data_IF_232415963964
#
_entry.id   IF_232415963964
#
_cell.length_a   1.000
_cell.length_b   1.000
_cell.length_c   1.000
_cell.angle_alpha   90.00
_cell.angle_beta   90.00
_cell.angle_gamma   90.00
#
_symmetry.space_group_name_H-M   'P 1'
#
loop_
_entity.id
_entity.type
_entity.pdbx_description
1 polymer ?
#
# COMPACT_ATOMS: atom_id res chain seq x y z
N UNK A 1 30.74 5.46 -3.65
CA UNK A 1 29.44 4.09 -4.60
C UNK A 1 30.25 3.66 -4.99
N UNK A 2 30.35 1.95 -5.13
CA UNK A 2 30.80 1.27 -6.20
C UNK A 2 30.25 1.26 -7.13
N UNK A 3 31.28 1.23 -8.43
CA UNK A 3 31.12 0.83 -10.03
C UNK A 3 30.01 0.10 -9.82
N UNK A 4 29.66 -0.56 -9.46
CA UNK A 4 27.96 -1.60 -9.42
C UNK A 4 26.95 -0.90 -9.04
N UNK A 5 27.30 -0.34 -8.12
CA UNK A 5 26.12 0.61 -7.91
C UNK A 5 25.70 1.90 -8.58
N UNK A 6 26.48 2.24 -9.29
CA UNK A 6 26.28 3.55 -10.60
C UNK A 6 25.61 2.95 -12.15
N UNK A 7 25.70 1.33 -12.28
CA UNK A 7 24.72 0.37 -13.22
C UNK A 7 23.18 0.78 -13.08
N UNK A 8 22.80 0.53 -11.74
CA UNK A 8 21.41 0.24 -11.38
C UNK A 8 20.86 1.54 -10.49
N UNK A 9 21.94 2.34 -10.13
CA UNK A 9 21.32 3.59 -10.11
C UNK A 9 19.97 4.31 -10.57
N UNK A 10 19.89 3.77 -11.45
CA UNK A 10 18.32 4.33 -12.52
C UNK A 10 16.95 2.95 -11.81
N UNK A 11 17.78 2.09 -12.17
CA UNK A 11 16.69 0.64 -11.70
C UNK A 11 16.09 1.02 -10.40
N UNK A 12 16.66 1.23 -8.94
CA UNK A 12 16.48 1.23 -7.67
C UNK A 12 16.25 3.04 -7.41
N UNK A 13 16.12 3.93 -7.93
CA UNK A 13 15.53 5.32 -7.71
C UNK A 13 14.27 4.81 -8.46
N UNK A 14 13.80 4.10 -9.60
CA UNK A 14 12.45 3.92 -10.32
C UNK A 14 11.67 3.05 -9.44
N UNK A 15 12.60 1.57 -8.68
CA UNK A 15 11.94 0.85 -7.54
C UNK A 15 11.27 1.37 -6.77
N UNK A 16 12.50 2.45 -5.99
CA UNK A 16 12.15 3.39 -4.83
C UNK A 16 10.62 4.11 -4.61
N UNK A 17 10.94 4.91 -5.84
CA UNK A 17 9.34 5.42 -6.46
C UNK A 17 8.34 4.47 -6.38
N UNK A 18 8.23 3.09 -6.90
CA UNK A 18 7.36 2.26 -6.80
C UNK A 18 6.27 1.74 -5.93
N UNK A 19 7.60 2.04 -4.50
CA UNK A 19 7.00 2.27 -3.16
C UNK A 19 6.36 2.75 -2.35
N UNK A 20 6.80 4.28 -2.76
CA UNK A 20 6.79 5.58 -2.39
C UNK A 20 5.50 6.37 -2.96
N UNK A 21 4.77 5.86 -3.88
CA UNK A 21 4.09 6.28 -5.01
C UNK A 21 3.30 7.61 -4.16
N UNK A 22 2.91 8.84 -4.48
CA UNK A 22 2.23 9.63 -4.00
C UNK A 22 0.83 10.07 -4.93
N UNK A 23 -0.37 10.07 -4.02
CA UNK A 23 -1.37 10.51 -4.61
C UNK A 23 -1.67 11.80 -5.59
N UNK A 24 -0.62 12.71 -5.61
CA UNK A 24 -0.42 13.32 -6.38
C UNK A 24 0.28 13.19 -7.80
N UNK A 25 1.14 11.98 -7.37
CA UNK A 25 2.08 11.50 -8.75
C UNK A 25 1.22 11.54 -9.75
N UNK A 26 1.78 12.10 -11.37
CA UNK A 26 0.91 12.08 -12.42
C UNK A 26 1.29 10.25 -12.52
N UNK A 27 0.14 9.43 -12.84
CA UNK A 27 0.42 7.98 -13.24
C UNK A 27 0.74 8.35 -14.40
N UNK A 28 0.93 9.02 -15.76
CA UNK A 28 1.44 9.06 -16.97
C UNK A 28 2.87 8.32 -16.79
N UNK A 29 3.53 9.80 -15.95
CA UNK A 29 4.75 10.16 -15.52
C UNK A 29 5.80 8.93 -14.93
N UNK A 30 4.84 8.66 -13.83
CA UNK A 30 5.55 7.14 -13.26
C UNK A 30 5.29 5.64 -14.43
N UNK A 31 4.38 5.85 -15.18
CA UNK A 31 4.06 4.66 -15.99
C UNK A 31 5.23 4.79 -17.21
N UNK A 32 5.71 5.57 -17.66
CA UNK A 32 6.68 6.43 -18.94
C UNK A 32 8.07 5.84 -17.99
N UNK A 33 8.28 6.28 -16.70
CA UNK A 33 9.56 5.71 -16.02
C UNK A 33 9.80 4.50 -16.05
N UNK A 34 8.86 3.55 -15.59
CA UNK A 34 8.79 2.27 -15.46
C UNK A 34 8.92 1.35 -17.07
N UNK A 35 8.35 1.89 -17.70
CA UNK A 35 8.23 1.39 -19.29
C UNK A 35 9.57 1.75 -20.59
N UNK A 36 10.66 2.97 -19.45
CA UNK A 36 11.95 3.35 -20.14
C UNK A 36 12.93 2.88 -19.81
N UNK A 37 13.01 2.89 -18.45
CA UNK A 37 14.11 1.98 -17.42
C UNK A 37 13.75 0.38 -16.92
N UNK A 38 12.46 0.49 -16.33
CA UNK A 38 12.66 -1.21 -15.84
C UNK A 38 12.65 -1.67 -17.05
N UNK A 39 11.19 -2.01 -17.96
CA UNK A 39 11.08 -2.35 -18.94
C UNK A 39 12.04 -2.32 -20.56
N UNK A 40 12.06 -1.39 -20.47
CA UNK A 40 13.23 -0.84 -22.20
C UNK A 40 14.43 -1.50 -21.94
N UNK A 41 15.08 -0.80 -20.26
CA UNK A 41 16.58 -0.38 -20.54
C UNK A 41 16.80 -1.68 -19.84
N UNK A 42 16.35 -2.17 -18.20
CA UNK A 42 16.82 -2.81 -17.83
C UNK A 42 15.95 -4.96 -17.89
N UNK A 43 14.88 -4.61 -18.92
CA UNK A 43 14.61 -6.09 -19.82
C UNK A 43 13.55 -6.76 -18.27
N UNK A 44 13.07 -6.11 -17.86
CA UNK A 44 12.40 -6.69 -16.19
C UNK A 44 11.24 -7.68 -16.52
N UNK A 45 10.74 -8.66 -16.35
CA UNK A 45 9.66 -9.44 -16.58
C UNK A 45 9.23 -8.56 -16.46
N UNK A 46 7.72 -9.28 -16.79
CA UNK A 46 6.05 -8.18 -16.70
C UNK A 46 5.71 -8.32 -15.51
N UNK A 47 5.81 -10.32 -15.34
CA UNK A 47 4.88 -10.40 -14.09
C UNK A 47 5.48 -10.22 -13.28
N UNK A 48 7.15 -9.93 -12.80
CA UNK A 48 7.96 -9.67 -11.95
C UNK A 48 7.49 -8.23 -11.74
N UNK A 49 7.27 -7.83 -12.61
CA UNK A 49 6.92 -5.82 -12.41
C UNK A 49 5.75 -6.07 -12.09
N UNK A 50 4.53 -6.50 -12.22
CA UNK A 50 3.55 -6.76 -11.52
C UNK A 50 3.04 -7.09 -10.21
N UNK A 51 3.82 -7.88 -10.00
CA UNK A 51 4.37 -8.78 -8.78
C UNK A 51 4.80 -7.55 -8.03
N UNK A 52 5.58 -6.89 -8.28
CA UNK A 52 6.52 -5.65 -7.20
C UNK A 52 5.55 -4.67 -7.21
N UNK A 53 4.98 -4.29 -8.20
CA UNK A 53 3.21 -3.66 -7.74
C UNK A 53 2.75 -3.83 -7.01
N UNK A 54 2.46 -4.97 -7.22
CA UNK A 54 0.77 -5.74 -5.85
C UNK A 54 1.88 -5.52 -4.92
N UNK A 55 2.64 -6.40 -4.47
CA UNK A 55 3.64 -5.95 -3.97
C UNK A 55 3.43 -4.70 -2.90
N UNK A 56 4.05 -3.47 -3.42
CA UNK A 56 4.07 -2.13 -3.19
C UNK A 56 2.69 -1.85 -2.38
N UNK A 57 1.45 -1.85 -2.73
CA UNK A 57 0.20 -1.89 -2.52
C UNK A 57 -0.02 -1.67 -1.45
N UNK A 58 0.85 -3.07 -0.70
CA UNK A 58 0.92 -3.86 0.98
C UNK A 58 1.53 -2.60 1.74
N UNK A 59 2.64 -2.08 1.02
CA UNK A 59 3.60 -1.17 1.94
C UNK A 59 3.21 0.39 1.46
N UNK A 60 1.91 0.76 0.76
CA UNK A 60 1.75 1.92 0.30
C UNK A 60 0.04 2.39 0.33
N UNK A 61 -0.90 1.32 0.79
CA UNK A 61 -2.20 0.72 0.41
C UNK A 61 -2.96 2.39 0.11
N UNK A 62 -2.71 3.49 0.67
CA UNK A 62 -3.28 4.77 0.42
C UNK A 62 -3.18 5.16 -0.75
N UNK A 63 -2.49 4.71 -1.33
CA UNK A 63 -2.20 4.97 -2.90
C UNK A 63 -2.46 3.67 -3.94
N UNK A 64 -3.50 2.75 -3.47
CA UNK A 64 -3.96 1.65 -4.15
C UNK A 64 -4.37 2.28 -4.99
N UNK A 65 -5.42 2.73 -5.68
CA UNK A 65 -6.11 3.29 -7.29
C UNK A 65 -4.88 3.69 -8.06
N UNK A 66 -3.36 4.53 -7.63
CA UNK A 66 -2.43 4.75 -8.82
C UNK A 66 -2.01 3.32 -9.11
N UNK A 67 -1.71 2.45 -7.65
CA UNK A 67 -1.19 1.28 -8.03
C UNK A 67 -2.01 0.27 -9.42
N UNK A 68 -3.08 0.40 -9.07
CA UNK A 68 -4.31 -0.62 -9.91
C UNK A 68 -4.35 0.60 -11.35
N UNK A 69 -4.38 1.43 -11.42
CA UNK A 69 -4.20 2.33 -12.90
C UNK A 69 -2.95 1.99 -13.34
N UNK A 70 -2.14 1.96 -12.55
CA UNK A 70 -0.35 1.70 -13.71
C UNK A 70 -0.23 -0.01 -13.74
N UNK A 71 -0.91 -0.81 -13.13
CA UNK A 71 -1.17 -2.30 -13.34
C UNK A 71 -2.04 -2.23 -14.51
N UNK A 72 -3.16 -1.69 -14.48
CA UNK A 72 -3.71 -1.61 -15.61
C UNK A 72 -3.49 -1.25 -17.47
N UNK A 73 -3.08 0.03 -17.03
CA UNK A 73 -2.04 0.24 -18.28
C UNK A 73 -0.50 -0.81 -18.53
N UNK A 74 0.39 -1.79 -18.02
CA UNK A 74 0.87 -2.81 -18.11
C UNK A 74 0.08 -4.12 -18.97
N UNK A 75 -1.14 -4.33 -18.19
CA UNK A 75 -2.27 -5.49 -18.68
C UNK A 75 -2.65 -5.14 -19.81
N UNK A 76 -3.22 -4.05 -20.48
CA UNK A 76 -3.20 -3.24 -21.55
C UNK A 76 -2.27 -3.43 -22.88
N UNK A 77 -1.08 -2.79 -22.73
CA UNK A 77 -0.32 -2.62 -23.48
C UNK A 77 0.43 -3.98 -24.35
N UNK A 78 0.13 -5.11 -23.24
CA UNK A 78 1.62 -5.47 -23.03
C UNK A 78 0.71 -7.02 -23.56
N UNK A 79 1.22 -8.02 -24.59
CA UNK A 79 1.40 -9.20 -25.16
C UNK A 79 1.58 -9.81 -23.85
N UNK A 80 0.99 -10.66 -22.80
CA UNK A 80 1.43 -11.65 -21.44
C UNK A 80 1.13 -13.20 -22.14
N UNK A 81 1.57 -14.14 -22.33
CA UNK A 81 1.62 -15.27 -22.14
C UNK A 81 0.91 -15.56 -21.47
N UNK A 82 -0.10 -16.97 -21.51
CA UNK A 82 -0.99 -17.79 -21.13
C UNK A 82 -0.53 -18.26 -19.96
N UNK A 83 1.32 -18.78 -19.75
CA UNK A 83 1.58 -19.13 -18.35
C UNK A 83 1.56 -17.55 -17.29
N UNK A 84 2.24 -16.43 -18.23
CA UNK A 84 2.45 -15.47 -17.26
C UNK A 84 1.19 -14.40 -16.33
N UNK A 85 0.03 -14.69 -17.58
CA UNK A 85 -1.44 -14.58 -16.86
C UNK A 85 -1.34 -15.09 -15.82
N UNK A 86 -1.56 -16.23 -15.61
CA UNK A 86 -1.64 -17.42 -14.64
C UNK A 86 -1.10 -16.81 -13.33
N UNK A 87 0.53 -16.89 -13.26
CA UNK A 87 1.33 -16.31 -12.45
C UNK A 87 0.20 -14.94 -11.64
N UNK A 88 0.05 -14.08 -12.63
CA UNK A 88 -0.68 -12.82 -12.30
C UNK A 88 -1.67 -12.96 -11.68
N UNK A 89 -2.50 -13.92 -11.83
CA UNK A 89 -3.85 -13.77 -11.21
C UNK A 89 -3.99 -14.49 -9.68
N UNK A 90 -2.65 -15.79 -9.92
CA UNK A 90 -1.95 -16.15 -9.02
C UNK A 90 -1.96 -15.67 -7.77
N UNK A 91 -0.86 -14.62 -8.03
CA UNK A 91 -0.28 -13.54 -6.95
C UNK A 91 -1.38 -12.56 -6.92
N UNK A 92 -2.41 -11.98 -7.55
CA UNK A 92 -3.29 -10.91 -7.15
C UNK A 92 -4.34 -11.59 -6.33
N UNK A 93 -4.65 -12.92 -6.18
CA UNK A 93 -5.53 -13.89 -5.28
C UNK A 93 -4.80 -13.75 -4.15
N UNK A 94 -4.06 -13.54 -3.79
CA UNK A 94 -2.83 -13.35 -2.27
C UNK A 94 -2.99 -12.65 -1.82
N UNK A 95 -3.37 -11.34 -2.52
CA UNK A 95 -3.50 -10.24 -1.98
C UNK A 95 -5.07 -9.76 -2.03
N UNK A 96 -5.96 -10.26 -1.98
CA UNK A 96 -7.61 -10.15 -2.26
C UNK A 96 -7.93 -8.68 -2.96
N UNK A 97 -6.99 -9.30 -4.71
CA UNK A 97 -7.36 -8.41 -5.86
C UNK A 97 -8.20 -9.32 -6.89
N UNK A 98 -8.80 -9.11 -7.80
CA UNK A 98 -8.65 -9.65 -8.89
C UNK A 98 -8.72 -9.79 -10.12
N UNK A 99 -8.22 -10.68 -10.96
CA UNK A 99 -7.74 -10.30 -12.26
C UNK A 99 -9.10 -10.81 -13.50
N UNK A 100 -9.68 -9.81 -13.71
CA UNK A 100 -10.61 -10.47 -14.82
C UNK A 100 -10.56 -10.03 -16.38
N UNK A 101 -10.90 -10.45 -17.04
CA UNK A 101 -10.82 -10.08 -18.50
C UNK A 101 -12.41 -9.54 -19.45
N UNK A 102 -11.99 -8.10 -19.38
CA UNK A 102 -13.49 -7.33 -19.92
C UNK A 102 -13.38 -7.95 -21.34
N UNK A 103 -15.26 -7.76 -21.91
CA UNK A 103 -15.41 -8.13 -23.19
C UNK A 103 -14.49 -7.74 -24.11
N UNK A 104 -13.83 -7.18 -24.44
CA UNK A 104 -12.81 -6.90 -25.55
C UNK A 104 -11.47 -7.75 -25.07
N UNK A 105 -11.71 -8.49 -24.14
CA UNK A 105 -10.35 -9.77 -24.23
C UNK A 105 -9.27 -8.40 -23.78
N UNK A 106 -9.26 -7.35 -22.48
CA UNK A 106 -8.45 -7.27 -22.33
C UNK A 106 -8.39 -7.74 -20.70
N UNK A 107 -7.28 -7.65 -20.13
CA UNK A 107 -6.97 -7.87 -18.60
C UNK A 107 -7.28 -6.75 -17.62
N UNK A 108 -7.67 -6.76 -16.88
CA UNK A 108 -7.75 -5.86 -16.01
C UNK A 108 -7.86 -5.98 -14.25
N UNK A 109 -7.09 -5.31 -13.42
CA UNK A 109 -7.55 -5.75 -11.53
C UNK A 109 -7.59 -5.02 -11.05
N UNK A 110 -8.16 -4.95 -10.29
CA UNK A 110 -9.80 -4.61 -9.13
C UNK A 110 -9.10 -5.49 -7.75
N UNK A 111 -9.98 -4.29 -6.98
CA UNK A 111 -9.35 -5.18 -5.64
C UNK A 111 -10.89 -5.96 -5.19
N UNK A 112 -10.92 -6.69 -4.38
CA UNK A 112 -12.26 -7.72 -3.86
C UNK A 112 -13.87 -6.45 -2.78
N UNK A 113 -12.68 -5.78 -2.52
CA UNK A 113 -13.16 -4.64 -1.32
C UNK A 113 -13.30 -3.09 -2.06
N UNK A 114 -14.42 -2.56 -1.57
CA UNK A 114 -13.70 -1.35 -1.99
C UNK A 114 -13.11 -0.43 -1.12
N UNK A 115 -12.56 0.68 -1.83
CA UNK A 115 -11.94 1.39 -1.36
C UNK A 115 -12.68 2.37 -0.23
N UNK A 116 -12.06 2.61 1.32
CA UNK A 116 -12.65 3.34 1.99
C UNK A 116 -13.78 4.96 1.49
N UNK A 117 -14.30 5.58 2.10
CA UNK A 117 -15.08 6.49 1.72
C UNK A 117 -15.41 7.27 2.94
N UNK A 118 -14.69 8.92 2.72
CA UNK A 118 -14.70 9.43 4.04
C UNK A 118 -14.74 10.15 4.94
N UNK A 119 -15.90 8.90 5.52
CA UNK A 119 -16.95 8.78 6.77
C UNK A 119 -16.30 7.21 7.18
N UNK A 120 -16.23 6.67 6.19
CA UNK A 120 -15.46 5.20 6.80
C UNK A 120 -14.81 5.75 8.18
N UNK A 121 -14.64 4.99 9.25
CA UNK A 121 -13.43 4.70 10.48
C UNK A 121 -11.86 4.44 9.87
N UNK A 122 -11.54 3.53 8.64
CA UNK A 122 -10.11 3.25 7.90
C UNK A 122 -10.24 4.28 7.28
N UNK A 123 -10.67 5.08 6.98
CA UNK A 123 -10.27 6.40 5.76
C UNK A 123 -9.76 7.75 6.92
N UNK A 124 -10.96 7.69 7.91
CA UNK A 124 -10.28 8.74 8.96
C UNK A 124 -9.30 8.59 9.48
N UNK A 125 -8.83 7.04 10.00
CA UNK A 125 -7.67 6.39 10.43
C UNK A 125 -6.42 6.87 9.05
N UNK A 126 -6.69 6.14 8.16
CA UNK A 126 -5.88 6.75 6.94
C UNK A 126 -4.80 7.79 6.82
N UNK A 127 -6.51 8.93 6.97
CA UNK A 127 -5.93 10.53 6.73
C UNK A 127 -5.74 11.34 8.08
N UNK A 128 -5.47 10.41 9.18
CA UNK A 128 -5.25 11.08 10.41
C UNK A 128 -6.36 12.16 10.83
N UNK A 129 -7.35 12.19 10.47
CA UNK A 129 -8.57 13.00 10.94
C UNK A 129 -9.10 13.04 12.16
N UNK A 130 -8.00 13.40 13.11
CA UNK A 130 -8.29 13.44 14.36
C UNK A 130 -10.09 14.11 15.33
N UNK A 131 -10.01 14.96 14.18
CA UNK A 131 -11.48 15.27 15.13
C UNK A 131 -12.87 14.37 14.68
N UNK A 132 -13.07 13.55 13.64
CA UNK A 132 -13.85 13.23 13.19
C UNK A 132 -13.57 11.53 13.91
N UNK A 133 -12.10 11.15 13.88
CA UNK A 133 -12.52 9.92 15.01
C UNK A 133 -12.66 10.28 16.64
N UNK A 134 -12.09 11.29 17.14
CA UNK A 134 -13.15 11.72 18.24
C UNK A 134 -14.63 11.43 18.62
N UNK A 135 -15.12 11.82 17.27
CA UNK A 135 -16.83 11.90 17.27
C UNK A 135 -17.14 10.46 17.21
N UNK A 136 -16.49 10.23 16.29
CA UNK A 136 -16.69 8.28 15.83
C UNK A 136 -15.99 7.62 16.82
N UNK A 137 -14.89 7.77 18.06
CA UNK A 137 -14.74 6.98 19.64
C UNK A 137 -15.79 7.14 20.97
N UNK A 138 -16.39 8.64 20.65
CA UNK A 138 -17.22 8.88 21.37
C UNK A 138 -18.53 8.52 21.69
N UNK A 139 -18.73 7.70 20.40
CA UNK A 139 -20.00 7.01 20.26
C UNK A 139 -20.34 5.21 20.36
N UNK A 140 -18.74 4.88 19.39
CA UNK A 140 -18.40 3.45 19.66
C UNK A 140 -17.44 3.10 19.91
N UNK A 141 -17.37 1.71 20.50
CA UNK A 141 -16.32 1.26 21.58
C UNK A 141 -15.17 0.89 20.42
N UNK A 142 -13.93 0.94 20.51
CA UNK A 142 -12.61 0.30 19.51
C UNK A 142 -12.92 -0.91 19.41
N UNK A 143 -13.12 -1.61 20.54
CA UNK A 143 -12.81 -2.95 20.98
C UNK A 143 -13.69 -3.91 19.72
N UNK A 144 -13.30 -4.82 19.35
CA UNK A 144 -13.63 -5.41 18.31
C UNK A 144 -13.27 -5.10 17.05
N UNK A 145 -12.82 -3.69 16.77
CA UNK A 145 -12.98 -2.78 15.22
C UNK A 145 -11.70 -3.63 14.58
N UNK A 146 -12.06 -4.43 13.26
CA UNK A 146 -11.06 -4.93 12.28
C UNK A 146 -10.97 -4.30 11.08
N UNK A 147 -10.18 -3.01 10.79
CA UNK A 147 -9.77 -2.71 9.65
C UNK A 147 -8.75 -3.22 8.36
N UNK A 148 -8.83 -3.21 7.55
CA UNK A 148 -8.59 -4.39 6.10
C UNK A 148 -7.63 -3.96 5.07
N UNK A 149 -6.86 -4.05 4.79
CA UNK A 149 -5.92 -3.81 3.67
C UNK A 149 -5.98 -4.88 2.68
N UNK A 150 -5.62 -4.75 1.83
CA UNK A 150 -5.11 -5.68 0.64
C UNK A 150 -4.84 -7.17 1.66
N UNK A 151 -4.36 -7.00 2.16
CA UNK A 151 -3.16 -8.15 2.96
C UNK A 151 -3.50 -8.17 4.55
N UNK A 152 -3.63 -7.15 5.12
CA UNK A 152 -3.59 -7.10 6.87
C UNK A 152 -4.56 -6.79 7.20
N UNK A 153 -4.76 -7.20 8.33
CA UNK A 153 -5.98 -6.58 9.23
C UNK A 153 -5.13 -5.53 10.38
N UNK A 154 -5.99 -4.92 11.28
CA UNK A 154 -5.28 -3.98 11.45
C UNK A 154 -6.55 -4.01 12.92
N UNK A 155 -6.39 -3.79 14.10
CA UNK A 155 -7.48 -2.74 15.38
C UNK A 155 -7.00 -1.31 14.41
N UNK A 156 -7.66 -0.43 15.70
CA UNK A 156 -7.20 0.73 15.19
C UNK A 156 -6.10 1.51 15.58
N UNK A 157 -5.36 0.97 16.63
CA UNK A 157 -4.04 1.44 16.96
C UNK A 157 -2.88 1.24 15.90
N UNK A 158 -3.14 -0.21 15.55
CA UNK A 158 -2.07 -0.98 14.70
C UNK A 158 -2.11 -0.38 13.48
N UNK A 159 -3.83 0.34 12.64
CA UNK A 159 -3.90 0.89 11.79
C UNK A 159 -3.24 2.28 11.66
N UNK A 160 -3.21 2.41 12.91
CA UNK A 160 -2.73 4.19 12.97
C UNK A 160 -1.01 4.30 13.04
N UNK A 161 -0.63 3.22 13.06
CA UNK A 161 0.87 2.78 13.20
C UNK A 161 1.12 2.66 11.80
N UNK A 162 0.59 1.77 11.10
CA UNK A 162 0.64 1.12 9.61
C UNK A 162 0.62 2.81 8.44
N UNK A 163 -0.04 3.55 8.73
CA UNK A 163 -0.69 4.90 7.98
C UNK A 163 0.02 5.85 8.75
N UNK A 164 1.08 5.64 9.74
CA UNK A 164 1.38 7.54 10.23
C UNK A 164 1.01 8.15 11.18
N UNK A 165 -0.46 7.75 11.23
CA UNK A 165 -1.65 8.43 11.75
C UNK A 165 -1.10 9.05 13.19
N UNK A 166 -0.14 10.17 13.80
CA UNK A 166 0.32 10.40 15.21
C UNK A 166 -0.77 11.09 16.05
N UNK A 167 -1.58 11.29 15.09
CA UNK A 167 -2.72 12.25 16.43
C UNK A 167 -3.67 11.43 16.47
N UNK A 168 -4.05 10.27 16.24
CA UNK A 168 -5.08 9.08 16.75
C UNK A 168 -4.50 8.23 17.10
N UNK A 169 -3.27 8.00 16.66
CA UNK A 169 -2.53 7.03 17.84
C UNK A 169 -1.88 7.63 19.16
N UNK A 170 -1.87 8.67 19.37
CA UNK A 170 -1.81 9.37 20.58
C UNK A 170 -2.82 9.77 21.58
N UNK A 171 -4.37 9.63 20.34
CA UNK A 171 -5.34 9.50 21.41
C UNK A 171 -5.70 8.69 21.90
N UNK A 172 -5.60 7.69 20.88
CA UNK A 172 -5.72 6.20 21.86
C UNK A 172 -5.17 6.05 22.73
N UNK A 173 -3.81 5.78 22.65
CA UNK A 173 -2.60 5.72 24.03
C UNK A 173 -2.93 6.49 24.85
N UNK A 174 -3.25 7.64 24.72
CA UNK A 174 -3.60 8.60 26.16
C UNK A 174 -4.95 8.03 26.81
N UNK A 175 -5.79 8.67 25.95
CA UNK A 175 -7.14 8.08 26.31
C UNK A 175 -8.37 6.84 26.83
N UNK A 176 -8.07 6.00 25.64
CA UNK A 176 -8.33 4.53 25.62
C UNK A 176 -7.29 3.31 26.30
N UNK A 177 -6.01 3.83 26.14
CA UNK A 177 -4.68 3.71 26.98
C UNK A 177 -4.82 1.78 26.24
N UNK A 178 -5.17 1.69 24.62
CA UNK A 178 -5.09 0.68 24.13
C UNK A 178 -3.28 -0.25 24.32
N UNK A 179 -2.86 -1.02 24.16
CA UNK A 179 -1.55 -1.58 24.47
C UNK A 179 -0.55 -1.64 22.77
N UNK A 180 0.51 -1.50 23.23
CA UNK A 180 1.22 -1.36 21.88
C UNK A 180 1.49 -2.60 21.31
N UNK A 181 1.25 -3.28 20.86
CA UNK A 181 1.32 -4.71 20.38
C UNK A 181 2.73 -4.63 19.06
N UNK A 182 3.20 -6.26 19.26
CA UNK A 182 4.32 -6.48 18.33
C UNK A 182 3.90 -5.88 17.15
N UNK A 183 2.64 -6.13 16.53
CA UNK A 183 2.88 -5.53 15.08
C UNK A 183 2.72 -4.10 14.94
N UNK A 184 2.03 -3.33 16.08
CA UNK A 184 2.34 -1.74 15.89
C UNK A 184 3.72 -1.38 15.98
N UNK A 185 4.82 -2.07 16.27
CA UNK A 185 6.28 -1.78 16.04
C UNK A 185 6.58 -2.08 14.25
N UNK A 186 6.18 -3.04 13.98
CA UNK A 186 6.24 -3.84 12.45
C UNK A 186 5.71 -2.88 11.86
N UNK A 187 4.35 -2.38 11.88
CA UNK A 187 3.56 -1.34 11.05
C UNK A 187 4.34 0.27 10.94
N UNK A 188 5.02 0.50 12.67
CA UNK A 188 5.33 1.73 12.27
C UNK A 188 6.57 2.01 11.55
N UNK A 189 7.00 1.13 11.19
CA UNK A 189 8.09 1.41 10.06
C UNK A 189 7.54 1.42 8.56
N UNK A 190 6.66 0.96 8.42
CA UNK A 190 5.78 1.05 7.06
C UNK A 190 5.38 2.23 7.15
N UNK A 191 4.76 2.88 7.96
CA UNK A 191 4.18 3.95 8.35
C UNK A 191 4.93 5.42 8.02
N UNK A 192 6.06 4.52 8.72
CA UNK A 192 7.20 5.92 8.51
C UNK A 192 7.62 7.14 9.61
N UNK A 193 6.55 7.25 10.41
CA UNK A 193 6.37 8.11 11.31
C UNK A 193 7.29 8.09 12.91
N UNK A 194 8.56 8.91 12.75
CA UNK A 194 9.80 8.76 13.44
C UNK A 194 8.81 8.47 15.35
N UNK A 195 7.90 9.12 15.03
CA UNK A 195 7.07 9.59 17.17
C UNK A 195 6.22 8.14 17.35
N UNK A 196 5.65 7.63 16.48
CA UNK A 196 5.65 6.25 16.63
C UNK A 196 6.25 5.45 16.56
N UNK A 197 7.55 5.16 15.84
CA UNK A 197 8.20 4.10 16.15
C UNK A 197 9.04 4.47 17.46
N UNK A 198 9.06 5.32 17.93
CA UNK A 198 10.10 5.28 19.02
C UNK A 198 9.48 5.40 20.18
N UNK A 199 7.89 5.67 20.12
CA UNK A 199 6.74 4.75 21.16
C UNK A 199 6.83 3.61 21.17
N UNK A 200 6.80 2.97 20.31
CA UNK A 200 6.93 1.57 19.88
C UNK A 200 7.89 0.75 20.49
N UNK A 201 9.33 1.18 19.95
CA UNK A 201 10.45 1.01 20.89
C UNK A 201 10.55 0.93 21.72
N UNK A 202 10.59 1.90 22.72
CA UNK A 202 10.12 1.96 24.10
C UNK A 202 9.32 1.72 24.98
N UNK A 203 8.38 1.26 24.01
CA UNK A 203 7.33 0.16 25.05
C UNK A 203 7.69 -1.48 25.03
N UNK A 204 8.47 -1.84 24.53
CA UNK A 204 9.08 -3.09 24.51
C UNK A 204 10.23 -3.14 25.50
N UNK A 205 10.57 -2.06 26.51
CA UNK A 205 11.43 -2.06 27.62
C UNK A 205 10.68 -2.61 28.78
#
# INVERSE_FOLDING_TARGET
MSKYLQKYEQFIEVFERLFHIKLSDPIEEVFNSIQSILISKYKLHKSDLIFSLIQAIQFNYRSIQSYIKIINLILSELSLSGSDIKIIIDDAEAFNLSIDKTTDGIYQISPYKFFPTEDDLHYIIMYDQIDKFKEYAAQQSLEDIELYSVYSRFSPIEASCYYGSVNIFNFIRSNLKQEITQSCLEYSFIGGNTDIINECLNSKK
#
